data_IF_303521625790
#
_entry.id   IF_303521625790
#
_cell.length_a   1.000
_cell.length_b   1.000
_cell.length_c   1.000
_cell.angle_alpha   90.00
_cell.angle_beta   90.00
_cell.angle_gamma   90.00
#
_symmetry.space_group_name_H-M   'P 1'
#
loop_
_entity.id
_entity.type
_entity.pdbx_description
1 polymer ?
#
# COMPACT_ATOMS: atom_id res chain seq x y z
N UNK A 1 13.52 6.89 26.12
CA UNK A 1 12.53 6.36 26.40
C UNK A 1 11.36 6.99 25.51
N UNK A 2 10.59 6.10 24.85
CA UNK A 2 9.00 6.69 24.29
C UNK A 2 7.92 7.81 25.28
N UNK A 3 7.75 8.74 24.74
CA UNK A 3 6.24 9.35 25.81
C UNK A 3 5.46 8.28 26.01
N UNK A 4 4.62 8.87 26.77
CA UNK A 4 3.21 7.69 26.84
C UNK A 4 2.28 8.26 25.54
N UNK A 5 2.40 9.62 25.09
CA UNK A 5 1.74 9.57 23.55
C UNK A 5 2.37 8.44 22.27
N UNK A 6 3.08 8.24 22.70
CA UNK A 6 4.05 7.42 21.80
C UNK A 6 3.96 6.12 21.80
N UNK A 7 3.71 5.55 22.98
CA UNK A 7 3.07 4.37 23.27
C UNK A 7 1.49 3.96 23.07
N UNK A 8 0.97 5.18 23.06
CA UNK A 8 -0.67 5.13 22.98
C UNK A 8 -0.58 5.10 21.36
N UNK A 9 -0.09 5.73 20.72
CA UNK A 9 -0.01 6.14 19.01
C UNK A 9 0.22 4.25 18.53
N UNK A 10 1.44 3.73 19.45
CA UNK A 10 1.92 2.27 18.94
C UNK A 10 0.99 1.52 18.95
N UNK A 11 0.42 1.95 19.85
CA UNK A 11 -0.60 0.49 20.13
C UNK A 11 -2.07 0.76 19.21
N UNK A 12 -2.33 1.61 19.24
CA UNK A 12 -3.69 1.60 18.42
C UNK A 12 -3.10 1.66 17.69
N UNK A 13 -2.08 2.32 16.54
CA UNK A 13 -1.53 1.71 15.17
C UNK A 13 -1.62 0.47 14.57
N UNK A 14 -1.04 -0.46 16.09
CA UNK A 14 -1.05 -2.00 15.64
C UNK A 14 -2.26 -2.59 15.46
N UNK A 15 -3.14 -2.10 16.36
CA UNK A 15 -4.41 -2.59 16.44
C UNK A 15 -5.23 -2.56 14.75
N UNK A 16 -5.36 -1.07 14.73
CA UNK A 16 -5.63 -0.41 13.31
C UNK A 16 -5.01 -1.24 12.29
N UNK A 17 -3.85 -1.22 12.19
CA UNK A 17 -3.25 -1.91 10.72
C UNK A 17 -3.53 -3.00 10.77
N UNK A 18 -3.77 -4.37 11.71
CA UNK A 18 -4.24 -5.84 12.00
C UNK A 18 -5.57 -5.69 11.01
N UNK A 19 -5.98 -4.77 11.22
CA UNK A 19 -7.29 -4.64 11.05
C UNK A 19 -7.68 -4.17 9.66
N UNK A 20 -7.41 -3.01 9.12
CA UNK A 20 -7.13 -2.65 7.65
C UNK A 20 -6.42 -3.87 6.58
N UNK A 21 -5.83 -4.47 7.11
CA UNK A 21 -5.05 -5.33 6.21
C UNK A 21 -6.14 -6.65 6.40
N UNK A 22 -6.24 -7.06 7.34
CA UNK A 22 -7.50 -8.36 7.67
C UNK A 22 -8.38 -8.10 7.02
N UNK A 23 -9.55 -6.88 7.41
CA UNK A 23 -10.85 -7.45 6.61
C UNK A 23 -10.52 -6.92 4.94
N UNK A 24 -9.57 -6.36 4.80
CA UNK A 24 -9.34 -6.05 3.09
C UNK A 24 -8.92 -8.03 3.10
N UNK A 25 -8.43 -8.79 3.49
CA UNK A 25 -8.23 -10.36 2.44
C UNK A 25 -9.15 -11.03 3.39
N UNK A 26 -10.04 -10.62 4.21
CA UNK A 26 -11.28 -11.33 4.60
C UNK A 26 -12.39 -10.98 3.66
N UNK A 27 -12.54 -10.24 3.11
CA UNK A 27 -13.35 -9.25 2.14
C UNK A 27 -13.00 -10.31 0.74
N UNK A 28 -12.15 -10.02 0.67
CA UNK A 28 -11.49 -10.61 -1.14
C UNK A 28 -11.68 -12.26 -0.61
N UNK A 29 -11.23 -13.04 0.10
CA UNK A 29 -11.67 -14.31 0.01
C UNK A 29 -13.20 -14.42 0.38
N UNK A 30 -14.17 -13.48 0.87
CA UNK A 30 -15.72 -13.79 0.97
C UNK A 30 -15.58 -13.66 -0.64
N UNK A 31 -15.64 -12.87 -1.05
CA UNK A 31 -16.20 -12.23 -2.45
C UNK A 31 -15.34 -13.23 -3.80
N UNK A 32 -14.46 -13.41 -3.80
CA UNK A 32 -13.81 -14.58 -4.67
C UNK A 32 -15.13 -15.58 -4.35
N UNK A 33 -15.55 -15.86 -3.34
CA UNK A 33 -16.30 -17.36 -3.34
C UNK A 33 -17.79 -17.31 -3.86
N UNK A 34 -18.25 -15.50 -3.75
CA UNK A 34 -19.53 -14.99 -4.68
C UNK A 34 -19.47 -14.85 -6.08
N UNK A 35 -18.88 -14.06 -6.52
CA UNK A 35 -18.24 -14.00 -8.04
C UNK A 35 -16.63 -13.01 -7.97
N UNK A 36 -16.77 -12.95 -9.63
CA UNK A 36 -15.96 -11.95 -9.89
C UNK A 36 -16.27 -10.47 -9.84
N UNK A 37 -17.33 -10.80 -10.14
CA UNK A 37 -17.88 -9.00 -10.11
C UNK A 37 -17.82 -8.30 -8.39
N UNK A 38 -18.06 -9.63 -7.36
CA UNK A 38 -17.77 -9.22 -5.89
C UNK A 38 -16.33 -8.47 -6.05
N UNK A 39 -15.39 -8.72 -6.60
CA UNK A 39 -14.17 -8.59 -6.09
C UNK A 39 -13.56 -7.56 -6.90
N UNK A 40 -14.07 -7.39 -8.15
CA UNK A 40 -13.81 -6.45 -8.79
C UNK A 40 -14.40 -4.73 -8.30
N UNK A 41 -15.67 -5.19 -7.71
CA UNK A 41 -16.45 -3.98 -7.09
C UNK A 41 -15.87 -3.90 -5.61
N UNK A 42 -15.17 -4.74 -5.11
CA UNK A 42 -14.02 -4.29 -3.84
C UNK A 42 -12.76 -3.17 -4.13
N UNK A 43 -12.59 -3.59 -5.40
CA UNK A 43 -11.30 -3.23 -5.85
C UNK A 43 -11.92 -1.34 -6.29
N UNK A 44 -12.83 -1.36 -7.24
CA UNK A 44 -13.35 -0.73 -7.12
C UNK A 44 -13.86 0.99 -5.98
N UNK A 45 -14.29 0.14 -4.95
CA UNK A 45 -14.48 0.67 -3.94
C UNK A 45 -13.60 1.34 -2.98
N UNK A 46 -12.35 0.59 -3.28
CA UNK A 46 -11.33 1.03 -2.32
C UNK A 46 -11.08 2.10 -3.29
N UNK A 47 -10.59 1.94 -4.64
CA UNK A 47 -10.10 3.34 -5.53
C UNK A 47 -11.34 4.69 -5.14
N UNK A 48 -12.35 4.08 -5.78
CA UNK A 48 -13.30 5.45 -5.27
C UNK A 48 -13.17 6.17 -3.48
N UNK A 49 -13.12 5.42 -2.47
CA UNK A 49 -12.85 5.48 -0.90
C UNK A 49 -11.52 6.34 -1.41
N UNK A 50 -10.86 5.72 -1.78
CA UNK A 50 -9.05 6.89 -1.50
C UNK A 50 -8.89 8.28 -2.61
N UNK A 51 -9.83 7.94 -3.67
CA UNK A 51 -9.81 9.85 -4.22
C UNK A 51 -11.08 10.53 -3.26
N UNK A 52 -11.84 10.07 -2.92
CA UNK A 52 -12.92 10.84 -1.94
C UNK A 52 -12.02 11.46 -1.35
N UNK A 53 -11.41 10.34 -0.55
CA UNK A 53 -10.81 11.38 0.48
C UNK A 53 -9.37 12.14 0.36
N UNK A 54 -9.45 12.53 -0.58
CA UNK A 54 -8.02 13.30 -1.42
C UNK A 54 -9.51 14.74 -1.87
N UNK A 55 -10.19 14.87 -1.86
CA UNK A 55 -11.20 15.81 -1.83
C UNK A 55 -11.63 16.22 -0.72
N UNK A 56 -11.92 15.43 0.05
CA UNK A 56 -12.63 15.69 0.81
C UNK A 56 -11.32 16.51 2.67
N UNK A 57 -10.39 16.31 2.01
CA UNK A 57 -8.95 16.70 3.00
C UNK A 57 -9.34 18.23 3.89
N UNK A 58 -9.64 18.82 2.99
CA UNK A 58 -10.12 20.51 3.16
C UNK A 58 -11.02 20.84 4.21
N UNK A 59 -12.13 20.12 4.69
CA UNK A 59 -13.19 20.01 5.30
C UNK A 59 -12.46 19.72 6.76
N UNK A 60 -11.53 18.44 7.03
CA UNK A 60 -10.86 18.31 8.24
C UNK A 60 -10.01 18.75 8.56
N UNK A 61 -9.03 19.79 7.62
CA UNK A 61 -8.12 21.03 8.41
C UNK A 61 -8.91 22.34 9.48
N UNK A 62 -10.36 22.51 9.24
CA UNK A 62 -10.78 23.51 9.92
C UNK A 62 -11.02 23.00 11.30
N UNK A 63 -10.73 21.55 11.75
CA UNK A 63 -11.35 21.35 13.35
C UNK A 63 -10.64 21.74 14.03
N UNK A 64 -10.31 22.46 15.25
CA UNK A 64 -8.98 22.80 15.80
C UNK A 64 -8.28 21.73 16.83
N UNK A 65 -8.86 20.85 17.05
CA UNK A 65 -8.68 19.71 18.29
C UNK A 65 -8.84 17.94 17.69
N UNK A 66 -7.46 17.66 16.77
CA UNK A 66 -7.61 17.12 15.98
C UNK A 66 -8.03 15.66 16.40
N UNK A 67 -7.63 15.20 17.79
CA UNK A 67 -7.84 13.93 18.85
C UNK A 67 -9.37 13.57 18.95
N UNK A 68 -10.63 14.49 18.78
CA UNK A 68 -11.58 14.52 18.75
C UNK A 68 -12.03 14.14 17.51
N UNK A 69 -11.42 14.16 16.49
CA UNK A 69 -11.23 13.87 14.98
C UNK A 69 -11.06 12.40 14.79
N UNK A 70 -9.67 11.95 15.37
CA UNK A 70 -9.62 10.50 15.27
C UNK A 70 -10.30 9.87 16.15
N UNK A 71 -10.59 9.88 17.06
CA UNK A 71 -11.65 9.38 17.77
C UNK A 71 -13.07 8.90 16.72
N UNK A 72 -13.66 10.41 16.26
CA UNK A 72 -15.06 10.14 16.00
C UNK A 72 -14.40 9.26 14.58
N UNK A 73 -13.60 8.92 13.80
CA UNK A 73 -13.02 8.39 12.24
C UNK A 73 -13.29 7.17 12.88
N UNK A 74 -12.85 6.47 14.29
CA UNK A 74 -12.42 5.06 14.50
C UNK A 74 -13.61 4.86 15.17
N UNK A 75 -14.54 5.62 15.69
CA UNK A 75 -16.18 4.99 16.09
C UNK A 75 -16.85 4.90 14.78
N UNK A 76 -16.77 5.74 13.65
CA UNK A 76 -17.57 5.26 12.57
C UNK A 76 -16.68 4.50 11.62
N UNK A 77 -15.47 4.14 11.42
CA UNK A 77 -14.77 2.95 11.40
C UNK A 77 -15.18 1.44 11.91
N UNK A 78 -15.61 1.63 13.40
CA UNK A 78 -16.36 0.44 13.90
C UNK A 78 -18.03 0.04 13.58
N UNK A 79 -18.80 1.21 13.40
CA UNK A 79 -19.85 1.14 12.94
C UNK A 79 -20.08 0.24 11.81
N UNK A 80 -18.91 0.91 10.70
CA UNK A 80 -18.65 0.40 9.46
C UNK A 80 -18.38 -0.93 9.44
N UNK A 81 -17.75 -1.30 10.03
CA UNK A 81 -17.16 -3.27 10.03
C UNK A 81 -18.56 -3.84 10.76
N UNK A 82 -19.28 -3.31 12.00
CA UNK A 82 -20.27 -4.12 12.04
C UNK A 82 -21.37 -4.15 10.86
N UNK A 83 -21.63 -3.15 10.25
CA UNK A 83 -22.34 -3.26 9.28
C UNK A 83 -22.24 -3.98 7.96
N UNK A 84 -21.04 -4.09 7.95
CA UNK A 84 -20.12 -4.16 6.81
C UNK A 84 -20.49 -6.14 6.87
N UNK A 85 -20.32 -6.65 8.81
CA UNK A 85 -21.45 -7.68 8.48
C UNK A 85 -22.86 -8.63 8.24
N UNK A 86 -23.34 -7.52 8.78
CA UNK A 86 -24.83 -7.57 8.32
C UNK A 86 -25.08 -7.10 6.70
N UNK A 87 -24.31 -6.55 6.17
CA UNK A 87 -24.59 -6.45 4.95
C UNK A 87 -23.90 -7.08 3.47
N UNK A 88 -23.59 -8.55 4.73
CA UNK A 88 -22.81 -9.67 3.60
C UNK A 88 -24.09 -10.08 2.72
N UNK A 89 -23.46 -10.14 1.10
CA UNK A 89 -23.98 -10.58 0.21
C UNK A 89 -24.91 -9.49 -0.31
N UNK A 90 -24.87 -8.48 0.15
CA UNK A 90 -25.83 -7.31 -0.75
C UNK A 90 -24.82 -6.00 -1.52
N UNK A 91 -25.10 -5.49 -2.34
CA UNK A 91 -24.70 -3.98 -3.54
C UNK A 91 -24.16 -3.49 -2.25
N UNK A 92 -25.28 -2.87 -1.09
CA UNK A 92 -24.47 -2.07 -0.13
C UNK A 92 -23.10 -1.86 0.49
N UNK A 93 -22.72 -3.08 0.95
CA UNK A 93 -21.29 -3.63 1.21
C UNK A 93 -20.27 -2.52 0.76
N UNK A 94 -20.56 -2.45 -0.95
CA UNK A 94 -19.29 -1.44 -1.61
C UNK A 94 -19.30 -0.14 -0.95
N UNK A 95 -20.56 0.11 -0.84
CA UNK A 95 -20.54 1.74 0.51
C UNK A 95 -19.83 1.57 1.39
N UNK A 96 -20.07 0.56 2.05
CA UNK A 96 -19.83 0.87 3.26
C UNK A 96 -17.82 0.67 3.35
N UNK A 97 -17.69 -0.12 2.29
CA UNK A 97 -15.80 -0.19 2.33
C UNK A 97 -15.38 0.71 1.24
N UNK A 98 -16.28 1.63 0.51
CA UNK A 98 -15.39 3.12 0.25
C UNK A 98 -15.51 4.20 1.44
N UNK A 99 -16.71 4.37 2.35
CA UNK A 99 -16.71 4.69 3.30
C UNK A 99 -15.63 4.74 4.45
N UNK A 100 -15.07 3.46 4.48
CA UNK A 100 -14.03 2.48 5.61
C UNK A 100 -12.19 3.21 4.68
N UNK A 101 -12.69 3.24 3.67
CA UNK A 101 -11.58 3.70 2.88
C UNK A 101 -11.14 5.15 2.93
N UNK A 102 -12.25 5.90 2.62
CA UNK A 102 -12.26 7.38 3.32
C UNK A 102 -12.17 7.78 4.59
N UNK A 103 -12.49 7.22 5.52
CA UNK A 103 -12.31 7.13 7.06
C UNK A 103 -10.66 6.63 7.10
N UNK A 104 -10.43 5.48 6.74
CA UNK A 104 -8.88 5.52 7.16
C UNK A 104 -7.91 6.13 6.50
N UNK A 105 -7.93 6.80 5.13
CA UNK A 105 -7.10 7.63 4.69
C UNK A 105 -7.23 8.73 5.48
N UNK A 106 -8.02 9.14 6.11
CA UNK A 106 -8.68 10.15 6.73
C UNK A 106 -7.22 10.18 8.20
N UNK A 107 -7.79 9.60 8.33
CA UNK A 107 -7.07 8.71 9.87
C UNK A 107 -5.68 8.33 9.58
N UNK A 108 -4.76 8.16 8.67
CA UNK A 108 -3.74 7.92 8.86
C UNK A 108 -3.19 9.13 7.96
N UNK A 109 -3.83 10.14 7.08
CA UNK A 109 -3.52 11.55 7.23
C UNK A 109 -3.14 12.18 8.42
N UNK A 110 -4.09 12.31 9.53
CA UNK A 110 -4.36 12.93 10.32
C UNK A 110 -3.35 12.54 11.39
N UNK A 111 -3.24 11.47 11.70
CA UNK A 111 -2.14 11.03 12.44
C UNK A 111 -0.85 11.44 11.88
N UNK A 112 -0.53 11.30 10.86
CA UNK A 112 0.73 11.41 10.14
C UNK A 112 1.37 12.57 10.74
N UNK A 113 0.50 13.83 10.52
CA UNK A 113 0.44 15.36 10.68
C UNK A 113 0.49 15.97 12.20
N UNK A 114 -0.11 14.26 13.01
CA UNK A 114 -0.13 15.03 14.40
C UNK A 114 1.17 14.37 15.15
N UNK A 115 2.28 13.71 14.44
CA UNK A 115 3.40 13.00 14.63
C UNK A 115 4.53 13.97 15.42
N UNK A 116 4.74 14.73 14.38
CA UNK A 116 5.54 16.05 14.93
C UNK A 116 5.16 16.97 16.10
N UNK A 117 4.10 16.86 16.30
CA UNK A 117 3.51 17.73 17.70
C UNK A 117 3.63 16.70 19.13
N UNK A 118 3.18 15.36 18.66
CA UNK A 118 3.55 14.55 19.97
C UNK A 118 4.65 13.81 20.64
N UNK A 119 5.42 14.37 19.23
CA UNK A 119 6.90 13.54 19.47
C UNK A 119 7.92 14.59 19.40
N UNK A 120 8.58 14.50 20.70
CA UNK A 120 10.13 15.28 20.21
C UNK A 120 10.89 15.38 19.30
N UNK A 121 11.12 15.84 18.46
CA UNK A 121 12.15 16.48 17.31
C UNK A 121 13.00 15.11 17.40
N UNK A 122 13.80 15.42 18.42
CA UNK A 122 15.20 14.43 18.91
C UNK A 122 14.78 13.06 18.46
N UNK A 123 13.10 12.77 18.73
CA UNK A 123 12.93 11.16 18.43
C UNK A 123 11.72 10.75 17.48
N UNK A 124 12.05 11.58 16.38
CA UNK A 124 11.27 11.53 15.34
C UNK A 124 11.79 10.30 14.58
N UNK A 125 13.29 10.14 14.47
CA UNK A 125 13.80 8.93 13.80
C UNK A 125 13.17 7.84 14.04
N UNK A 126 13.33 7.80 15.87
CA UNK A 126 13.43 6.95 16.57
C UNK A 126 11.74 6.11 16.49
N UNK A 127 11.07 6.77 16.77
CA UNK A 127 9.18 7.16 16.35
C UNK A 127 9.39 6.89 15.08
N UNK A 128 9.67 6.73 14.11
CA UNK A 128 9.47 6.43 12.75
C UNK A 128 9.62 5.50 12.26
N UNK A 129 10.93 4.23 12.45
CA UNK A 129 11.36 3.41 12.79
C UNK A 129 10.71 2.60 13.86
N UNK A 130 9.91 2.90 14.54
CA UNK A 130 9.39 1.97 15.58
C UNK A 130 7.98 1.47 15.01
N UNK A 131 7.46 2.46 13.97
CA UNK A 131 6.40 2.54 13.55
C UNK A 131 6.10 1.60 12.57
N UNK A 132 7.48 1.96 11.64
CA UNK A 132 7.57 1.19 10.47
C UNK A 132 7.53 -0.33 10.46
N UNK A 133 7.89 -0.46 11.95
CA UNK A 133 8.32 -2.11 11.98
C UNK A 133 6.73 -2.75 12.69
N UNK A 134 5.80 -1.77 13.36
CA UNK A 134 4.60 -2.06 14.13
C UNK A 134 3.92 -2.24 12.44
N UNK A 135 3.93 -1.50 11.54
CA UNK A 135 3.52 -2.02 10.22
C UNK A 135 3.58 -3.35 9.95
N UNK A 136 4.92 -3.56 9.43
CA UNK A 136 5.23 -4.60 9.23
C UNK A 136 5.11 -5.92 9.93
N UNK A 137 5.01 -5.64 11.17
CA UNK A 137 4.16 -6.81 11.94
C UNK A 137 2.80 -7.40 11.97
N UNK A 138 2.14 -6.30 11.99
CA UNK A 138 0.85 -5.93 11.66
C UNK A 138 0.27 -6.43 10.31
N UNK A 139 1.50 -6.41 9.38
CA UNK A 139 1.24 -7.01 7.57
C UNK A 139 1.61 -8.68 7.78
N UNK A 140 2.19 -8.88 8.56
CA UNK A 140 2.32 -10.39 9.18
C UNK A 140 1.42 -10.77 9.63
N UNK A 141 0.57 -10.46 10.99
CA UNK A 141 0.12 -11.05 11.95
C UNK A 141 -1.42 -11.23 11.01
N UNK A 142 -1.95 -9.83 10.32
CA UNK A 142 -3.45 -9.82 9.47
C UNK A 142 -3.79 -11.25 9.00
N UNK A 143 -3.03 -11.80 7.96
CA UNK A 143 -3.61 -12.55 6.83
C UNK A 143 -3.29 -14.14 7.83
N UNK A 144 -2.47 -14.16 8.87
CA UNK A 144 -2.59 -15.23 9.79
C UNK A 144 -3.76 -14.94 10.80
N UNK A 145 -4.34 -14.31 11.39
CA UNK A 145 -5.27 -14.08 11.84
C UNK A 145 -6.71 -14.35 11.24
N UNK A 146 -6.83 -14.23 9.93
CA UNK A 146 -7.69 -14.69 8.82
C UNK A 146 -7.42 -16.08 8.32
N UNK A 147 -6.25 -16.69 7.96
CA UNK A 147 -6.62 -17.65 8.28
C UNK A 147 -6.72 -18.63 8.57
N UNK A 148 -6.48 -18.64 9.81
CA UNK A 148 -6.78 -19.19 11.13
C UNK A 148 -7.95 -19.34 11.59
N UNK A 149 -9.01 -17.97 11.18
CA UNK A 149 -10.57 -17.83 11.33
C UNK A 149 -11.08 -18.30 10.27
N UNK A 150 -10.41 -18.78 8.91
CA UNK A 150 -10.73 -19.06 7.69
C UNK A 150 -11.49 -20.50 8.08
N UNK A 151 -11.41 -21.39 9.24
CA UNK A 151 -12.17 -22.42 9.39
C UNK A 151 -13.36 -22.80 10.53
N UNK A 152 -13.52 -21.15 11.05
CA UNK A 152 -14.65 -20.65 11.38
C UNK A 152 -15.80 -20.05 9.83
N UNK A 153 -16.50 -18.54 10.45
CA UNK A 153 -17.02 -17.95 9.70
C UNK A 153 -16.36 -16.84 9.66
N UNK A 154 -15.90 -16.35 8.06
CA UNK A 154 -14.76 -15.07 7.94
C UNK A 154 -15.93 -14.16 8.51
N UNK A 155 -17.48 -13.83 8.20
CA UNK A 155 -18.26 -13.07 8.11
C UNK A 155 -17.70 -12.61 10.01
N UNK A 156 -18.01 -13.43 10.66
CA UNK A 156 -17.80 -13.24 12.00
C UNK A 156 -16.34 -12.54 12.49
N UNK A 157 -15.41 -12.15 11.74
CA UNK A 157 -14.18 -11.91 11.75
C UNK A 157 -14.55 -10.09 11.99
N UNK A 158 -15.34 -9.68 11.26
CA UNK A 158 -16.01 -8.39 10.93
C UNK A 158 -16.43 -7.63 12.54
N UNK A 159 -17.16 -8.53 12.95
CA UNK A 159 -17.62 -7.76 14.59
C UNK A 159 -16.94 -7.89 15.27
N UNK A 160 -15.69 -8.95 15.71
CA UNK A 160 -14.51 -8.76 16.05
C UNK A 160 -13.31 -7.81 15.31
N UNK A 161 -13.31 -7.46 14.49
CA UNK A 161 -12.53 -6.41 14.16
C UNK A 161 -13.34 -4.93 14.65
N UNK A 162 -14.85 -4.98 14.58
CA UNK A 162 -15.29 -3.70 15.03
C UNK A 162 -15.22 -3.86 17.08
N UNK A 163 -15.16 -4.77 17.58
CA UNK A 163 -15.14 -4.56 18.70
C UNK A 163 -13.28 -3.95 19.06
N UNK A 164 -12.66 -4.56 18.18
CA UNK A 164 -10.95 -4.68 18.04
C UNK A 164 -10.72 -2.61 18.32
N UNK A 165 -11.66 -2.59 17.04
CA UNK A 165 -11.52 -0.66 16.77
C UNK A 165 -12.06 0.13 17.75
N UNK A 166 -12.95 -0.54 18.85
CA UNK A 166 -13.23 -0.27 19.90
C UNK A 166 -12.58 0.12 20.95
N UNK A 167 -11.84 -0.60 21.04
CA UNK A 167 -10.61 -1.25 21.74
C UNK A 167 -9.11 0.52 21.33
N UNK A 168 -9.04 -0.02 20.06
CA UNK A 168 -8.05 0.76 19.76
C UNK A 168 -8.69 2.38 19.70
N UNK A 169 -10.39 2.75 19.75
CA UNK A 169 -10.38 3.77 20.03
C UNK A 169 -10.34 4.65 21.61
N UNK A 170 -10.34 3.38 22.73
CA UNK A 170 -10.56 3.96 24.26
C UNK A 170 -8.69 4.18 24.28
N UNK A 171 -7.77 3.42 23.49
CA UNK A 171 -6.84 4.35 23.23
C UNK A 171 -6.50 5.35 23.36
N UNK A 172 -7.12 6.23 22.29
CA UNK A 172 -6.81 7.76 22.03
C UNK A 172 -7.31 8.67 22.77
N UNK A 173 -8.79 8.56 24.04
CA UNK A 173 -9.13 8.61 25.32
C UNK A 173 -7.50 9.50 25.86
N UNK A 174 -6.63 8.73 25.92
CA UNK A 174 -5.87 8.99 26.71
C UNK A 174 -4.60 9.73 26.15
N UNK A 175 -4.57 10.12 24.88
CA UNK A 175 -4.15 11.02 23.75
C UNK A 175 -3.91 12.23 24.52
N UNK A 176 -2.73 12.76 24.49
CA UNK A 176 -2.86 14.51 24.71
C UNK A 176 -3.86 15.30 23.60
N UNK A 177 -3.76 16.60 23.58
CA UNK A 177 -4.85 17.19 23.07
C UNK A 177 -3.61 17.54 21.64
N UNK A 178 -4.11 17.40 20.74
CA UNK A 178 -3.33 17.51 19.41
C UNK A 178 -3.99 19.27 18.37
N UNK A 179 -3.56 20.04 18.47
CA UNK A 179 -3.84 21.30 17.84
C UNK A 179 -2.78 21.77 17.47
N UNK A 180 -3.06 22.40 16.11
CA UNK A 180 -2.12 22.75 15.25
C UNK A 180 -2.36 24.28 15.32
N UNK A 181 -0.76 24.64 15.02
CA UNK A 181 -0.72 26.03 15.47
C UNK A 181 -1.00 26.80 13.86
N UNK A 182 -1.65 27.54 13.47
CA UNK A 182 -2.59 28.11 12.04
C UNK A 182 -1.59 28.89 11.59
N UNK A 183 -0.41 29.49 12.26
CA UNK A 183 0.54 30.45 12.20
C UNK A 183 1.80 30.29 11.01
N UNK A 184 1.69 28.96 11.19
CA UNK A 184 3.06 28.38 10.22
C UNK A 184 2.85 27.91 8.82
N UNK A 185 1.41 27.37 8.85
CA UNK A 185 0.81 27.15 7.11
C UNK A 185 0.64 28.31 6.12
N UNK A 186 0.77 29.40 6.62
CA UNK A 186 0.04 30.69 5.37
C UNK A 186 2.30 31.14 5.02
N UNK A 187 2.88 31.11 5.38
CA UNK A 187 4.74 31.25 4.80
C UNK A 187 5.17 30.24 3.87
N UNK A 188 4.61 28.99 4.03
CA UNK A 188 5.17 28.42 3.00
C UNK A 188 4.23 28.14 1.16
N UNK A 189 3.08 28.77 1.48
CA UNK A 189 2.60 28.71 0.37
C UNK A 189 2.52 29.91 -0.80
N UNK A 190 3.42 31.28 -0.15
CA UNK A 190 3.49 32.69 -0.76
C UNK A 190 5.34 32.09 -1.55
N UNK A 191 5.87 30.96 -1.04
CA UNK A 191 7.14 31.47 -1.40
C UNK A 191 7.24 30.09 -3.10
N UNK A 192 6.04 28.92 -2.81
CA UNK A 192 6.18 28.10 -3.94
C UNK A 192 5.94 28.75 -5.84
N UNK A 193 6.01 29.97 -6.03
CA UNK A 193 5.80 30.34 -7.46
C UNK A 193 7.09 30.54 -8.45
N UNK A 194 7.48 30.17 -8.13
CA UNK A 194 9.01 29.22 -9.09
C UNK A 194 9.15 28.08 -9.70
N UNK A 195 8.04 27.76 -10.53
CA UNK A 195 7.98 26.59 -11.16
C UNK A 195 9.19 26.01 -12.04
N UNK A 196 10.09 25.55 -11.80
CA UNK A 196 11.25 24.86 -12.65
C UNK A 196 10.84 23.71 -13.24
N UNK A 197 10.61 23.55 -14.58
CA UNK A 197 10.11 22.67 -15.27
C UNK A 197 10.89 21.12 -14.49
N UNK A 198 10.34 20.38 -13.56
CA UNK A 198 11.04 19.12 -13.31
C UNK A 198 11.80 17.91 -14.30
N UNK A 199 10.63 18.28 -15.64
CA UNK A 199 10.59 17.43 -16.22
C UNK A 199 11.59 17.63 -17.72
N UNK A 200 12.64 18.88 -17.40
CA UNK A 200 13.17 19.24 -18.68
C UNK A 200 14.66 19.15 -18.87
N UNK A 201 15.03 18.27 -17.77
CA UNK A 201 16.69 18.00 -17.89
C UNK A 201 17.10 16.53 -17.47
N UNK A 202 15.90 16.27 -16.41
CA UNK A 202 16.00 14.74 -15.68
C UNK A 202 15.81 13.64 -16.72
N UNK A 203 16.41 13.28 -17.64
CA UNK A 203 15.64 12.13 -18.10
C UNK A 203 15.64 10.55 -17.63
N UNK A 204 16.56 10.55 -16.64
CA UNK A 204 16.93 9.58 -15.80
C UNK A 204 15.72 9.39 -14.59
N UNK A 205 15.65 10.34 -13.86
CA UNK A 205 14.31 10.19 -13.45
C UNK A 205 12.92 10.05 -13.67
N UNK A 206 12.66 10.49 -14.65
CA UNK A 206 11.80 10.34 -15.49
C UNK A 206 11.69 8.88 -15.66
N UNK A 207 12.24 8.08 -16.50
CA UNK A 207 12.74 6.94 -17.00
C UNK A 207 12.19 6.07 -15.54
N UNK A 208 13.08 6.15 -14.84
CA UNK A 208 13.18 5.24 -13.09
C UNK A 208 11.22 5.74 -12.54
N UNK A 209 10.75 6.68 -12.62
CA UNK A 209 9.43 6.95 -12.31
C UNK A 209 8.88 5.95 -13.23
N UNK A 210 8.52 6.34 -14.70
CA UNK A 210 8.07 5.22 -15.31
C UNK A 210 7.97 3.99 -15.19
N UNK A 211 9.45 3.37 -15.03
CA UNK A 211 9.42 1.57 -14.74
C UNK A 211 8.46 1.75 -13.34
N UNK A 212 8.98 2.52 -12.67
CA UNK A 212 8.25 2.09 -11.07
C UNK A 212 6.94 2.17 -11.39
N UNK A 213 6.05 3.36 -12.16
CA UNK A 213 4.75 3.13 -12.29
C UNK A 213 4.03 2.02 -13.07
N UNK A 214 5.14 1.56 -14.09
CA UNK A 214 5.08 0.28 -15.24
C UNK A 214 4.64 -0.91 -14.23
N UNK A 215 5.58 -1.36 -13.65
CA UNK A 215 5.90 -2.19 -12.71
C UNK A 215 5.05 -2.29 -11.23
N UNK A 216 4.43 -1.15 -10.28
CA UNK A 216 3.74 -1.12 -9.80
C UNK A 216 2.38 -1.84 -10.38
N UNK A 217 1.76 -0.85 -11.20
CA UNK A 217 0.66 -1.50 -12.11
C UNK A 217 0.19 -3.06 -12.43
N UNK A 218 1.47 -3.42 -12.73
CA UNK A 218 1.53 -5.17 -12.69
C UNK A 218 1.02 -5.53 -11.37
N UNK A 219 1.85 -5.00 -10.07
CA UNK A 219 1.82 -5.28 -8.96
C UNK A 219 0.50 -5.67 -8.36
N UNK A 220 0.10 -4.34 -9.08
CA UNK A 220 -1.63 -3.85 -8.53
C UNK A 220 -2.73 -4.96 -8.86
N UNK A 221 -2.54 -5.25 -10.38
CA UNK A 221 -2.94 -6.11 -11.08
C UNK A 221 -3.17 -7.67 -10.54
N UNK A 222 -2.13 -7.75 -10.60
CA UNK A 222 -1.79 -9.45 -9.44
C UNK A 222 -2.20 -9.30 -7.89
N UNK A 223 -2.38 -8.32 -7.34
CA UNK A 223 -2.69 -8.68 -6.20
C UNK A 223 -4.54 -8.63 -6.05
N UNK A 224 -5.14 -7.80 -7.05
CA UNK A 224 -6.40 -7.69 -7.26
C UNK A 224 -7.05 -9.04 -7.49
N UNK A 225 -6.81 -9.49 -8.27
CA UNK A 225 -6.92 -10.75 -8.75
C UNK A 225 -6.25 -12.40 -8.37
N UNK A 226 -5.42 -11.99 -7.23
CA UNK A 226 -4.09 -13.16 -6.92
C UNK A 226 -5.26 -14.28 -5.93
N UNK A 227 -6.36 -13.96 -5.04
CA UNK A 227 -6.98 -14.63 -4.50
C UNK A 227 -8.44 -15.35 -5.70
N UNK A 228 -8.34 -14.92 -6.58
CA UNK A 228 -9.24 -15.60 -7.32
C UNK A 228 -8.55 -16.73 -8.14
N UNK A 229 -6.77 -16.02 -8.44
CA UNK A 229 -6.01 -17.17 -9.83
C UNK A 229 -5.94 -18.33 -8.51
N UNK A 230 -4.81 -17.78 -7.43
CA UNK A 230 -4.54 -19.17 -6.27
C UNK A 230 -5.59 -19.87 -5.81
N UNK A 231 -6.84 -19.46 -5.62
CA UNK A 231 -8.25 -20.38 -4.97
C UNK A 231 -8.72 -21.45 -6.57
N UNK A 232 -9.05 -20.59 -7.27
CA UNK A 232 -9.68 -21.04 -8.59
C UNK A 232 -9.26 -21.85 -9.27
N UNK A 233 -8.03 -21.16 -10.07
CA UNK A 233 -7.12 -21.54 -10.92
C UNK A 233 -6.22 -22.89 -10.67
N UNK A 234 -5.29 -22.20 -9.53
CA UNK A 234 -4.36 -23.08 -8.62
C UNK A 234 -4.56 -24.07 -7.86
N UNK A 235 -6.08 -23.44 -7.49
CA UNK A 235 -6.59 -25.01 -6.49
C UNK A 235 -6.30 -24.85 -4.91
N UNK A 236 -5.59 -23.98 -4.77
CA UNK A 236 -4.85 -23.49 -2.95
C UNK A 236 -6.36 -23.00 -2.17
N UNK A 237 -5.99 -23.85 -1.26
CA UNK A 237 -7.62 -23.37 -0.27
C UNK A 237 -7.30 -21.77 0.33
N UNK A 238 -8.29 -21.03 0.76
CA UNK A 238 -8.21 -19.69 1.41
C UNK A 238 -7.40 -19.65 2.19
N UNK A 239 -7.62 -20.90 3.30
CA UNK A 239 -6.45 -20.56 4.26
C UNK A 239 -5.08 -20.85 3.87
N UNK A 240 -4.51 -21.43 3.04
CA UNK A 240 -2.57 -21.76 2.68
C UNK A 240 -2.74 -20.35 1.63
N UNK A 241 -3.79 -19.50 1.22
CA UNK A 241 -3.64 -18.22 0.70
C UNK A 241 -3.21 -17.40 1.54
N UNK A 242 -4.09 -17.40 3.08
CA UNK A 242 -3.83 -16.31 3.61
C UNK A 242 -2.39 -16.57 4.31
N UNK A 243 -2.28 -17.89 4.79
CA UNK A 243 -0.77 -18.22 5.14
C UNK A 243 0.17 -17.71 4.29
N UNK A 244 0.01 -18.26 3.54
CA UNK A 244 1.36 -17.48 1.85
C UNK A 244 1.52 -16.29 1.79
N UNK A 245 0.32 -15.18 2.09
CA UNK A 245 0.60 -13.73 2.36
C UNK A 245 1.49 -13.63 3.91
N UNK A 246 1.49 -14.28 4.79
CA UNK A 246 1.79 -13.68 6.13
C UNK A 246 3.39 -14.53 5.58
N UNK A 247 3.96 -15.23 5.26
CA UNK A 247 4.97 -15.57 4.39
C UNK A 247 5.68 -14.48 3.49
N UNK A 248 5.03 -13.51 2.58
CA UNK A 248 5.45 -12.87 1.78
C UNK A 248 5.72 -11.93 2.68
N UNK A 249 4.95 -11.63 4.04
CA UNK A 249 5.62 -10.17 4.77
C UNK A 249 6.34 -10.50 5.60
N UNK A 250 7.46 -12.11 5.76
CA UNK A 250 8.30 -12.47 6.55
C UNK A 250 9.30 -12.55 5.38
N UNK A 251 9.45 -12.42 4.26
CA UNK A 251 10.02 -12.19 3.13
C UNK A 251 10.64 -10.38 2.74
N UNK A 252 9.64 -10.23 2.95
CA UNK A 252 9.77 -8.52 3.53
C UNK A 252 10.10 -7.88 4.19
N UNK A 253 10.46 -8.40 5.70
CA UNK A 253 10.85 -7.95 6.68
C UNK A 253 12.45 -8.76 6.25
N UNK A 254 12.56 -9.75 6.32
CA UNK A 254 13.88 -10.22 5.94
C UNK A 254 14.90 -9.75 5.17
N UNK A 255 13.95 -9.43 3.98
CA UNK A 255 14.81 -8.70 2.76
C UNK A 255 15.16 -7.34 3.41
N UNK A 256 14.37 -6.49 4.00
CA UNK A 256 14.44 -5.38 4.57
C UNK A 256 15.77 -5.09 5.41
N UNK A 257 15.87 -6.29 6.48
CA UNK A 257 16.49 -6.48 7.60
C UNK A 257 17.94 -6.77 7.58
N UNK A 258 18.39 -7.53 6.28
CA UNK A 258 19.88 -7.84 5.50
C UNK A 258 20.01 -6.78 4.95
N UNK A 259 19.06 -5.77 4.48
CA UNK A 259 19.97 -4.58 3.63
C UNK A 259 20.37 -3.66 4.52
N UNK A 260 19.57 -3.62 5.74
CA UNK A 260 19.70 -2.57 6.89
C UNK A 260 21.33 -2.81 7.25
N UNK A 261 21.69 -3.67 7.38
CA UNK A 261 23.06 -4.61 7.72
C UNK A 261 24.02 -4.37 7.00
N UNK A 262 23.70 -4.66 5.30
CA UNK A 262 24.81 -4.88 4.83
C UNK A 262 24.59 -3.53 4.01
N UNK A 263 25.29 -2.71 3.84
CA UNK A 263 25.54 -1.40 3.38
C UNK A 263 25.77 -1.45 1.59
N UNK A 264 24.67 -1.11 0.83
CA UNK A 264 24.82 -1.45 -0.53
C UNK A 264 25.38 0.26 -1.10
N UNK A 265 26.09 0.86 -0.21
CA UNK A 265 26.90 2.19 -0.62
C UNK A 265 27.70 2.13 -1.88
N UNK A 266 28.81 0.72 -1.62
CA UNK A 266 29.41 0.88 -2.58
C UNK A 266 29.04 0.46 -4.33
N UNK A 267 27.60 0.57 -4.66
CA UNK A 267 26.55 0.43 -5.50
C UNK A 267 26.44 1.76 -5.61
N UNK A 268 26.11 2.25 -7.29
CA UNK A 268 25.02 3.51 -7.45
C UNK A 268 23.50 3.10 -6.96
N UNK A 269 23.00 3.76 -6.53
CA UNK A 269 21.28 3.74 -5.96
C UNK A 269 20.68 3.17 -7.48
N UNK A 270 21.20 3.76 -8.71
CA UNK A 270 20.66 3.69 -9.79
C UNK A 270 21.12 1.92 -10.25
N UNK A 271 21.81 1.84 -9.80
CA UNK A 271 22.48 0.39 -10.39
C UNK A 271 21.54 -0.78 -9.85
N UNK A 272 21.72 -0.39 -8.09
CA UNK A 272 20.80 -1.10 -7.17
C UNK A 272 19.72 -1.11 -7.48
N UNK A 273 19.04 0.06 -7.87
CA UNK A 273 17.01 -0.05 -8.32
C UNK A 273 17.05 -1.10 -9.87
N UNK A 274 18.28 -0.64 -10.55
CA UNK A 274 17.64 -1.55 -11.97
C UNK A 274 17.99 -3.36 -11.83
N UNK A 275 18.60 -3.38 -11.03
CA UNK A 275 19.22 -5.15 -10.49
C UNK A 275 17.65 -5.31 -9.60
N UNK A 276 17.00 -4.89 -8.35
CA UNK A 276 15.86 -4.66 -7.91
C UNK A 276 14.61 -5.46 -9.14
N UNK A 277 14.64 -4.01 -9.67
CA UNK A 277 13.44 -4.00 -10.88
C UNK A 277 13.53 -5.71 -11.24
N UNK A 278 14.53 -5.83 -11.95
CA UNK A 278 15.02 -7.05 -12.85
C UNK A 278 14.26 -8.53 -11.86
N UNK A 279 15.06 -8.04 -10.64
CA UNK A 279 14.33 -9.34 -9.54
C UNK A 279 12.75 -9.48 -9.49
N UNK A 280 12.22 -8.05 -10.11
CA UNK A 280 10.72 -8.01 -9.53
C UNK A 280 10.52 -8.45 -11.08
N UNK A 281 10.67 -7.89 -11.99
CA UNK A 281 10.01 -8.71 -13.26
C UNK A 281 10.64 -10.68 -13.47
N UNK A 282 11.29 -10.98 -12.37
CA UNK A 282 11.29 -12.45 -12.20
C UNK A 282 10.40 -12.75 -11.44
N UNK A 283 9.74 -12.06 -10.62
CA UNK A 283 8.05 -12.35 -10.02
C UNK A 283 7.33 -12.41 -11.13
N UNK A 284 7.08 -11.25 -11.53
CA UNK A 284 6.35 -11.10 -13.24
C UNK A 284 5.55 -11.66 -13.80
N UNK A 285 7.34 -12.64 -14.11
CA UNK A 285 7.40 -13.83 -15.14
C UNK A 285 6.94 -15.06 -14.57
N UNK A 286 7.26 -15.57 -13.30
CA UNK A 286 6.88 -16.88 -12.40
C UNK A 286 5.61 -16.33 -11.82
N UNK A 287 5.04 -15.84 -11.72
CA UNK A 287 3.52 -15.40 -11.07
C UNK A 287 2.84 -16.07 -11.80
N UNK A 288 2.34 -15.97 -13.09
CA UNK A 288 1.32 -16.64 -14.02
C UNK A 288 1.61 -18.21 -13.70
N UNK A 289 2.72 -18.89 -13.93
CA UNK A 289 2.75 -20.45 -13.95
C UNK A 289 2.96 -20.84 -12.33
N UNK A 290 2.53 -20.59 -11.46
CA UNK A 290 2.99 -21.30 -9.99
C UNK A 290 1.63 -22.66 -10.18
N UNK A 291 1.94 -23.33 -10.24
CA UNK A 291 1.79 -24.48 -10.12
C UNK A 291 0.50 -25.21 -8.61
N UNK A 292 1.22 -24.76 -7.92
CA UNK A 292 1.09 -24.81 -6.07
C UNK A 292 1.79 -24.42 -5.49
N UNK A 293 1.36 -24.29 -4.10
CA UNK A 293 2.10 -23.26 -3.15
C UNK A 293 3.08 -23.45 -2.96
N UNK A 294 4.49 -24.46 -3.30
CA UNK A 294 5.61 -23.95 -2.88
C UNK A 294 6.42 -23.20 -3.90
N UNK A 295 5.99 -23.32 -5.11
CA UNK A 295 6.05 -22.50 -6.11
C UNK A 295 5.91 -21.11 -6.02
N UNK A 296 4.61 -20.89 -5.24
CA UNK A 296 3.71 -19.36 -4.86
C UNK A 296 4.87 -18.68 -4.08
N UNK A 297 5.19 -19.57 -3.28
CA UNK A 297 6.55 -18.73 -1.80
C UNK A 297 7.46 -18.13 -2.48
N UNK A 298 7.85 -18.96 -3.57
CA UNK A 298 9.63 -18.57 -4.26
C UNK A 298 9.00 -17.53 -5.07
N UNK A 299 7.91 -17.72 -5.50
CA UNK A 299 7.73 -15.93 -6.65
C UNK A 299 7.34 -15.01 -5.60
N UNK A 300 6.96 -14.97 -4.61
CA UNK A 300 7.00 -14.12 -3.15
C UNK A 300 8.43 -13.75 -3.04
N UNK A 301 9.10 -14.29 -2.98
CA UNK A 301 10.77 -13.92 -2.54
C UNK A 301 10.91 -13.49 -3.60
N UNK A 302 10.86 -13.57 -4.80
CA UNK A 302 11.45 -12.51 -5.72
C UNK A 302 10.95 -11.14 -5.80
N UNK A 303 9.15 -10.99 -5.48
CA UNK A 303 8.51 -10.08 -4.61
C UNK A 303 9.06 -9.14 -3.99
N UNK A 304 9.21 -10.05 -3.03
CA UNK A 304 9.84 -9.48 -1.75
C UNK A 304 11.00 -8.72 -1.82
N UNK A 305 12.24 -9.59 -2.24
CA UNK A 305 13.48 -9.15 -2.65
C UNK A 305 13.34 -8.00 -3.99
N UNK A 306 12.59 -8.14 -4.83
CA UNK A 306 13.16 -7.23 -5.77
C UNK A 306 12.37 -5.77 -5.63
N UNK A 307 11.46 -5.57 -4.83
CA UNK A 307 10.35 -4.70 -4.44
C UNK A 307 10.97 -3.72 -3.64
N UNK A 308 11.72 -4.52 -2.65
CA UNK A 308 12.49 -4.22 -1.48
C UNK A 308 13.68 -2.99 -2.04
N UNK A 309 14.38 -3.98 -2.67
CA UNK A 309 15.63 -3.82 -3.19
C UNK A 309 14.94 -2.28 -4.28
N UNK A 310 14.28 -2.12 -5.41
CA UNK A 310 13.88 -1.14 -6.37
C UNK A 310 13.54 0.04 -5.47
N UNK A 311 12.43 0.14 -4.43
CA UNK A 311 12.07 0.72 -3.59
C UNK A 311 12.69 2.01 -2.55
N UNK A 312 13.74 0.91 -1.83
CA UNK A 312 14.97 1.82 -1.18
C UNK A 312 15.91 2.22 -1.79
N UNK A 313 16.42 1.76 -3.46
CA UNK A 313 17.28 2.53 -4.48
C UNK A 313 16.75 3.85 -4.67
N UNK A 314 15.24 3.57 -5.04
CA UNK A 314 14.75 4.78 -5.91
C UNK A 314 14.72 5.84 -4.52
N UNK A 315 14.34 5.67 -3.78
CA UNK A 315 14.09 6.64 -2.39
C UNK A 315 15.41 7.89 -2.13
N UNK A 316 16.38 6.81 -2.54
CA UNK A 316 17.80 7.08 -2.21
C UNK A 316 18.08 8.12 -3.20
N UNK A 317 18.02 7.45 -4.36
CA UNK A 317 18.60 8.29 -5.96
C UNK A 317 17.46 9.73 -6.13
N UNK A 318 16.33 10.00 -5.93
CA UNK A 318 15.37 10.63 -5.80
C UNK A 318 16.22 11.54 -4.64
N UNK A 319 16.02 11.55 -3.03
CA UNK A 319 16.39 12.14 -2.05
C UNK A 319 17.51 13.04 -2.54
N UNK A 320 18.76 11.83 -3.35
CA UNK A 320 19.89 12.85 -3.45
C UNK A 320 19.70 13.45 -5.14
N UNK A 321 18.82 13.40 -5.22
CA UNK A 321 18.98 14.22 -6.84
C UNK A 321 17.66 15.54 -6.81
N UNK A 322 16.73 15.77 -5.98
CA UNK A 322 15.54 16.32 -5.54
C UNK A 322 15.69 17.41 -4.34
N UNK A 323 15.22 18.45 -4.12
CA UNK A 323 14.89 18.95 -2.93
C UNK A 323 13.74 18.56 -2.42
N UNK A 324 13.12 18.83 -1.05
CA UNK A 324 12.09 17.90 -0.72
C UNK A 324 10.73 18.66 -1.13
N UNK A 325 10.98 20.03 -1.40
CA UNK A 325 9.49 20.32 -1.93
C UNK A 325 9.41 19.62 -3.79
N UNK A 326 10.35 19.51 -4.72
CA UNK A 326 10.16 18.76 -5.62
C UNK A 326 10.08 17.34 -5.68
N UNK A 327 10.25 16.70 -4.22
CA UNK A 327 10.31 15.41 -4.14
C UNK A 327 8.73 15.14 -3.51
N UNK A 328 8.28 15.90 -2.31
CA UNK A 328 6.96 15.73 -2.22
C UNK A 328 5.89 15.88 -3.63
N UNK A 329 6.20 17.23 -4.35
CA UNK A 329 5.32 17.47 -5.65
C UNK A 329 5.87 15.66 -6.96
N UNK A 330 6.80 15.34 -7.06
CA UNK A 330 6.96 14.34 -7.62
C UNK A 330 5.87 13.28 -7.00
N UNK A 331 6.02 12.76 -5.92
CA UNK A 331 5.17 11.07 -5.21
C UNK A 331 3.74 11.91 -4.74
N UNK A 332 3.17 12.81 -4.96
CA UNK A 332 1.86 13.01 -5.33
C UNK A 332 1.54 13.06 -6.71
N UNK A 333 2.20 13.40 -7.44
CA UNK A 333 2.00 13.09 -8.99
C UNK A 333 1.88 11.41 -9.08
N UNK A 334 2.93 10.38 -9.24
CA UNK A 334 3.35 9.24 -9.29
C UNK A 334 1.86 8.73 -8.32
N UNK A 335 1.85 8.98 -6.98
CA UNK A 335 0.40 8.18 -6.31
C UNK A 335 -0.80 8.83 -7.04
N UNK A 336 -1.20 9.95 -7.69
CA UNK A 336 -2.44 9.90 -8.77
C UNK A 336 -2.33 9.10 -9.63
N UNK A 337 -1.06 9.18 -10.33
CA UNK A 337 -0.69 8.58 -12.22
C UNK A 337 -1.59 6.87 -11.42
N UNK A 338 -0.53 6.29 -10.57
CA UNK A 338 -0.27 5.21 -9.85
C UNK A 338 -2.14 4.75 -9.79
N UNK A 339 -2.84 5.35 -8.76
CA UNK A 339 -3.91 5.27 -8.97
C UNK A 339 -5.23 5.12 -9.38
N UNK A 340 -5.06 6.31 -10.68
CA UNK A 340 -5.92 5.78 -12.07
C UNK A 340 -5.73 4.74 -13.04
N UNK A 341 -4.09 4.61 -13.25
CA UNK A 341 -3.33 3.73 -14.14
C UNK A 341 -4.33 2.15 -13.27
N UNK A 342 -4.04 2.25 -12.03
CA UNK A 342 -4.71 1.03 -11.62
C UNK A 342 -5.91 0.50 -11.49
N UNK A 343 -6.66 1.50 -11.28
CA UNK A 343 -7.95 1.84 -11.68
C UNK A 343 -8.52 1.44 -13.05
N UNK A 344 -7.91 1.47 -14.00
CA UNK A 344 -8.22 1.07 -14.80
C UNK A 344 -7.71 -0.03 -15.49
N UNK A 345 -6.75 -0.59 -15.27
CA UNK A 345 -6.12 -2.04 -15.37
C UNK A 345 -6.95 -2.71 -14.51
N UNK A 346 -7.55 -2.51 -13.63
CA UNK A 346 -8.03 -3.38 -12.64
C UNK A 346 -9.75 -3.20 -13.20
N UNK A 347 -10.08 -2.59 -13.71
CA UNK A 347 -11.79 -2.50 -14.19
C UNK A 347 -11.95 -3.52 -15.44
N UNK A 348 -10.61 -3.10 -16.13
CA UNK A 348 -10.33 -3.39 -17.89
C UNK A 348 -10.43 -5.39 -17.62
N UNK A 349 -9.60 -5.79 -16.59
CA UNK A 349 -8.82 -6.92 -16.36
C UNK A 349 -10.12 -7.64 -15.80
N UNK A 350 -11.41 -6.86 -15.06
CA UNK A 350 -12.22 -7.70 -14.32
C UNK A 350 -13.43 -7.71 -14.98
N UNK A 351 -13.46 -6.84 -16.57
CA UNK A 351 -14.72 -7.03 -17.53
C UNK A 351 -14.50 -7.84 -18.01
N UNK A 352 -13.03 -8.79 -18.07
CA UNK A 352 -12.39 -9.90 -19.15
C UNK A 352 -12.54 -10.53 -18.69
N UNK A 353 -12.41 -10.97 -17.48
CA UNK A 353 -12.66 -12.07 -16.42
C UNK A 353 -14.01 -12.49 -16.46
N UNK A 354 -14.74 -11.52 -16.45
CA UNK A 354 -16.42 -11.76 -16.33
C UNK A 354 -16.79 -12.34 -17.63
N UNK A 355 -16.30 -12.05 -18.93
CA UNK A 355 -16.24 -12.42 -20.04
C UNK A 355 -15.78 -13.77 -20.74
N UNK A 356 -15.11 -14.96 -19.51
CA UNK A 356 -15.02 -15.87 -19.41
C UNK A 356 -12.96 -16.06 -19.49
N UNK A 357 -12.67 -14.96 -19.99
CA UNK A 357 -11.17 -15.26 -19.81
C UNK A 357 -10.28 -15.26 -18.75
N UNK A 358 -9.24 -16.42 -18.80
CA UNK A 358 -8.73 -16.86 -17.70
C UNK A 358 -8.00 -15.77 -16.66
N UNK A 359 -7.05 -15.85 -15.52
CA UNK A 359 -6.75 -14.73 -14.80
C UNK A 359 -5.43 -14.75 -15.41
N UNK A 360 -4.86 -16.50 -15.40
CA UNK A 360 -3.34 -16.39 -16.36
C UNK A 360 -3.20 -15.84 -17.70
N UNK A 361 -4.03 -15.55 -18.28
CA UNK A 361 -4.47 -14.98 -19.85
C UNK A 361 -4.20 -13.53 -19.84
N UNK A 362 -4.96 -12.94 -18.60
CA UNK A 362 -5.04 -11.01 -18.18
C UNK A 362 -3.54 -11.38 -17.82
N UNK A 363 -3.21 -11.40 -17.09
CA UNK A 363 -2.09 -11.51 -15.96
C UNK A 363 -0.88 -11.28 -17.38
N UNK A 364 -0.47 -12.23 -18.74
CA UNK A 364 0.32 -12.82 -19.24
C UNK A 364 0.10 -11.35 -20.33
N UNK A 365 -1.21 -11.22 -20.73
CA UNK A 365 -1.31 -10.13 -22.12
C UNK A 365 -1.16 -8.68 -21.50
N UNK A 366 -1.31 -8.58 -20.26
CA UNK A 366 -0.72 -7.14 -19.39
C UNK A 366 0.62 -7.10 -19.37
N UNK A 367 1.38 -8.10 -18.09
CA UNK A 367 2.56 -8.15 -18.01
C UNK A 367 3.65 -8.29 -19.53
N UNK A 368 3.00 -9.15 -19.94
CA UNK A 368 4.01 -8.80 -21.31
C UNK A 368 4.49 -7.64 -22.19
N UNK A 369 3.76 -6.72 -22.19
CA UNK A 369 4.05 -5.61 -22.64
C UNK A 369 4.86 -4.47 -22.01
N UNK A 370 4.87 -4.59 -20.59
CA UNK A 370 5.04 -4.03 -19.43
C UNK A 370 6.81 -4.55 -19.47
N UNK A 371 6.95 -5.46 -19.16
CA UNK A 371 8.02 -6.43 -19.35
C UNK A 371 9.13 -5.59 -20.58
N UNK A 372 8.66 -5.77 -21.93
CA UNK A 372 9.09 -5.14 -22.99
C UNK A 372 9.90 -3.74 -22.94
N UNK A 373 8.64 -2.98 -22.08
CA UNK A 373 8.87 -1.21 -22.28
C UNK A 373 9.72 -1.19 -21.13
N UNK A 374 9.50 -2.09 -19.75
CA UNK A 374 10.65 -2.09 -18.62
C UNK A 374 12.15 -2.49 -19.15
N UNK A 375 12.54 -3.44 -19.72
CA UNK A 375 13.50 -3.82 -20.32
C UNK A 375 14.24 -2.74 -21.29
N UNK A 376 13.02 -2.24 -22.37
CA UNK A 376 13.66 -0.77 -23.57
C UNK A 376 13.80 0.25 -22.48
N UNK A 377 13.51 0.70 -21.61
CA UNK A 377 14.02 1.87 -20.81
C UNK A 377 15.31 1.68 -19.97
N UNK A 378 15.36 0.46 -19.50
CA UNK A 378 16.72 -0.46 -18.52
C UNK A 378 18.01 -0.47 -19.98
N UNK A 379 18.00 -0.69 -20.77
CA UNK A 379 18.75 -0.33 -21.70
C UNK A 379 18.92 1.10 -22.24
N UNK A 380 17.99 1.71 -22.61
CA UNK A 380 18.05 3.01 -23.19
C UNK A 380 18.99 3.73 -21.46
N UNK A 381 18.61 3.50 -20.24
CA UNK A 381 19.29 4.25 -18.74
C UNK A 381 20.96 3.44 -19.13
N UNK A 382 20.82 2.37 -19.56
CA UNK A 382 22.30 1.77 -19.00
C UNK A 382 23.62 2.33 -20.56
N UNK A 383 22.62 2.78 -21.69
CA UNK A 383 23.19 3.13 -23.32
C UNK A 383 23.57 4.94 -22.68
N UNK A 384 23.05 5.91 -22.07
CA UNK A 384 22.96 6.83 -21.44
C UNK A 384 24.01 6.86 -20.78
N UNK A 385 24.61 6.14 -19.52
CA UNK A 385 25.55 6.04 -18.40
C UNK A 385 27.00 5.88 -19.51
N UNK A 386 26.53 5.31 -20.82
CA UNK A 386 27.96 4.65 -21.20
C UNK A 386 28.49 5.88 -21.98
N UNK A 387 27.58 6.66 -22.66
CA UNK A 387 28.21 8.11 -23.85
C UNK A 387 26.91 9.25 -22.95
N UNK A 388 27.52 10.17 -21.96
CA UNK A 388 27.03 10.92 -21.66
C UNK A 388 26.86 12.65 -21.91
N UNK A 389 27.67 12.67 -23.81
CA UNK A 389 27.67 13.27 -24.53
C UNK A 389 26.64 13.27 -25.92
N UNK A 390 25.79 12.26 -25.93
CA UNK A 390 25.19 11.83 -27.19
C UNK A 390 23.50 12.71 -26.88
#
# INVERSE_FOLDING_TARGET
MFTNNSRIIFLNRFLSLIIEYGYAIALSIIFSKISVDYVLGLWIAKFLGGILANVGHQFVGKITNKKYVLIGIELLKAVCLALIYLAMGSVFVFALVVLTEVLTTYFNSLLSSAVPVLVKKANLQKFNSTYTMIGSASYFLAPMIVGLWGSLDLGSLFLVYSVLTLLATLLLFKLGPIIFDRENDSEEEVSSSQSSPIFGRQSVVLKMVMMTILLQSVGVLYDAYEVIFLTKDVGISSQAYSFSLSFLAIAFLATSSILSFKSLTKYSPMTVYLLGSLVYLGYVVVFPFVPNLPTVLLSYIFLAVGQTISRISQNVYLQEKLNPLQLNKLYLKIEVLNQVLTGIVVFVSGMLIKRGLQVTTIYLGYSLPVIILVLGIMLMTKLYKRNPEA
#
